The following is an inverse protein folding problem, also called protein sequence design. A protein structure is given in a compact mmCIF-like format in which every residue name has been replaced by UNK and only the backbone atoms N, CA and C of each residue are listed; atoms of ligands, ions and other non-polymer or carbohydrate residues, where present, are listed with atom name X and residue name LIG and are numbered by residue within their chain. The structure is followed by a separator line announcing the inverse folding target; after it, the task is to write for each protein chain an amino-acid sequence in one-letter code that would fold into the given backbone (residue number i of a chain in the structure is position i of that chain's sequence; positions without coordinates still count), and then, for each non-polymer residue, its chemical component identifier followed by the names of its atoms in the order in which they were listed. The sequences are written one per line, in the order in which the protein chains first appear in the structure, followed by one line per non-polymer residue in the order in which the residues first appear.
data_IF_127234562860
#
_entry.id   IF_127234562860
#
_cell.length_a   1.000
_cell.length_b   1.000
_cell.length_c   1.000
_cell.angle_alpha   90.00
_cell.angle_beta   90.00
_cell.angle_gamma   90.00
#
_symmetry.space_group_name_H-M   'P 1'
#
loop_
_entity.id
_entity.type
_entity.pdbx_description
1 polymer ?
#
# COMPACT_ATOMS: atom_id res chain seq x y z
N UNK A 1 -29.48 -18.04 -15.77
CA UNK A 1 -29.08 -16.57 -16.05
C UNK A 1 -28.40 -16.58 -16.65
N UNK A 2 -28.02 -15.95 -17.88
CA UNK A 2 -26.73 -15.57 -18.38
C UNK A 2 -26.36 -14.24 -17.80
N UNK A 3 -25.00 -13.66 -17.12
CA UNK A 3 -24.75 -13.64 -16.34
C UNK A 3 -24.06 -11.98 -17.37
N UNK A 4 -23.68 -10.80 -17.21
CA UNK A 4 -23.43 -9.84 -17.98
C UNK A 4 -22.16 -10.16 -18.57
N UNK A 5 -21.44 -9.94 -19.41
CA UNK A 5 -19.87 -9.95 -19.87
C UNK A 5 -18.87 -9.23 -18.99
N UNK A 6 -17.88 -10.03 -18.11
CA UNK A 6 -17.08 -9.14 -18.25
C UNK A 6 -16.78 -8.18 -18.45
N UNK A 7 -16.62 -6.89 -17.73
CA UNK A 7 -15.91 -5.52 -18.18
C UNK A 7 -14.68 -6.11 -19.05
N UNK A 8 -14.15 -5.28 -20.15
CA UNK A 8 -12.86 -5.43 -20.91
C UNK A 8 -11.92 -5.22 -19.79
N UNK A 9 -10.88 -5.82 -19.61
CA UNK A 9 -9.30 -5.60 -19.44
C UNK A 9 -8.67 -4.10 -19.44
N UNK A 10 -8.43 -4.02 -18.90
CA UNK A 10 -7.71 -2.07 -18.38
C UNK A 10 -6.46 -3.05 -19.26
N UNK A 11 -5.36 -2.20 -19.54
CA UNK A 11 -4.45 -2.23 -20.72
C UNK A 11 -3.79 -2.71 -19.54
N UNK A 12 -3.08 -2.89 -18.66
CA UNK A 12 -2.18 -3.26 -17.85
C UNK A 12 -2.37 -4.49 -16.88
N UNK A 13 -4.14 -4.83 -17.09
CA UNK A 13 -4.04 -6.36 -16.36
C UNK A 13 -4.35 -7.63 -17.47
N UNK A 14 -3.73 -8.59 -17.01
CA UNK A 14 -3.61 -10.06 -17.21
C UNK A 14 -5.04 -10.78 -16.91
N UNK A 15 -5.28 -11.76 -17.77
CA UNK A 15 -6.23 -12.83 -17.47
C UNK A 15 -5.70 -14.14 -16.67
N UNK A 16 -4.24 -14.41 -17.31
CA UNK A 16 -3.83 -15.35 -16.18
C UNK A 16 -3.26 -14.63 -14.96
N UNK A 17 -3.48 -13.77 -14.11
CA UNK A 17 -3.08 -12.91 -13.05
C UNK A 17 -4.07 -12.95 -12.13
N UNK A 18 -3.69 -12.60 -10.44
CA UNK A 18 -4.68 -11.86 -9.91
C UNK A 18 -4.14 -10.27 -10.10
N UNK A 19 -4.87 -9.38 -10.66
CA UNK A 19 -4.62 -7.76 -10.80
C UNK A 19 -4.67 -7.15 -9.56
N UNK A 20 -3.75 -6.73 -9.16
CA UNK A 20 -3.65 -5.81 -8.26
C UNK A 20 -3.25 -4.53 -8.01
N UNK A 21 -4.03 -3.29 -7.53
CA UNK A 21 -4.10 -2.12 -7.68
C UNK A 21 -3.70 -1.69 -6.34
N UNK A 22 -2.75 -0.55 -5.98
CA UNK A 22 -2.52 -0.02 -4.73
C UNK A 22 -2.60 1.28 -5.14
N UNK A 23 -3.14 2.54 -4.16
CA UNK A 23 -3.54 3.54 -4.72
C UNK A 23 -2.53 3.83 -2.96
N UNK A 24 -1.84 4.65 -2.61
CA UNK A 24 -1.63 5.48 -1.72
C UNK A 24 -1.83 7.04 -1.73
N UNK A 25 -2.59 7.33 -0.61
CA UNK A 25 -2.98 8.78 -0.29
C UNK A 25 -2.18 9.43 0.94
N UNK A 26 -1.07 10.31 0.79
CA UNK A 26 -0.66 11.58 1.23
C UNK A 26 -0.92 12.95 1.68
N UNK A 27 -0.07 13.84 2.28
CA UNK A 27 -0.13 15.03 2.53
C UNK A 27 -0.72 15.94 1.23
N UNK A 28 -1.49 17.18 1.04
CA UNK A 28 -1.81 17.67 0.23
C UNK A 28 -1.44 16.95 -1.38
N UNK A 29 -2.64 15.73 -0.70
CA UNK A 29 -2.60 14.85 -2.38
C UNK A 29 -1.62 14.32 -3.35
N UNK A 30 -0.04 13.87 -2.49
CA UNK A 30 0.90 13.47 -3.15
C UNK A 30 0.02 11.94 -3.03
N UNK A 31 0.31 11.16 -4.12
CA UNK A 31 -0.07 9.69 -4.38
C UNK A 31 1.07 8.94 -5.01
N UNK A 32 0.68 7.88 -4.62
CA UNK A 32 0.79 6.94 -5.53
C UNK A 32 0.08 5.09 -5.64
N UNK A 33 0.24 5.07 -7.23
CA UNK A 33 -0.34 3.60 -8.10
C UNK A 33 0.61 2.53 -8.14
N UNK A 34 0.76 1.76 -7.40
CA UNK A 34 1.57 0.72 -8.02
C UNK A 34 0.53 -0.28 -8.65
N UNK A 35 0.78 -1.26 -9.85
CA UNK A 35 -0.04 -2.04 -10.62
C UNK A 35 0.74 -2.95 -10.38
N UNK A 36 -0.10 -4.33 -10.04
CA UNK A 36 0.83 -5.32 -9.71
C UNK A 36 0.05 -6.68 -10.36
N UNK A 37 1.04 -7.82 -10.50
CA UNK A 37 0.29 -9.20 -11.02
C UNK A 37 1.10 -10.25 -10.24
N UNK A 38 -0.18 -10.93 -9.29
CA UNK A 38 0.34 -11.73 -8.56
C UNK A 38 -0.24 -13.22 -9.06
N UNK A 39 0.26 -14.31 -8.37
CA UNK A 39 0.21 -15.32 -9.14
C UNK A 39 -1.87 -15.67 -8.89
N UNK A 40 -2.26 -16.25 -9.61
CA UNK A 40 -3.84 -16.03 -9.36
C UNK A 40 -4.27 -17.50 -8.74
N UNK A 41 -3.56 -17.43 -7.53
CA UNK A 41 -4.05 -17.92 -6.01
C UNK A 41 -5.10 -17.87 -5.84
N UNK A 42 -5.50 -18.80 -5.23
CA UNK A 42 -6.99 -18.83 -4.26
C UNK A 42 -6.68 -19.24 -2.79
N UNK A 43 -5.22 -19.37 -2.66
CA UNK A 43 -5.48 -19.33 -0.98
C UNK A 43 -4.79 -17.68 -0.37
N UNK A 44 -6.26 -17.29 0.06
CA UNK A 44 -6.26 -16.35 0.78
C UNK A 44 -5.13 -15.81 1.61
N UNK A 45 -4.95 -16.99 2.36
CA UNK A 45 -3.96 -16.32 3.46
C UNK A 45 -2.18 -16.22 2.62
N UNK A 46 -1.99 -16.80 1.63
CA UNK A 46 -0.61 -16.06 0.98
C UNK A 46 -1.35 -14.93 -0.17
N UNK A 47 -1.93 -14.78 -0.76
CA UNK A 47 -2.17 -13.69 -1.32
C UNK A 47 -2.54 -12.33 -0.29
N UNK A 48 -2.67 -12.63 1.20
CA UNK A 48 -3.13 -11.54 2.19
C UNK A 48 -1.30 -11.32 3.02
N UNK A 49 -0.16 -12.30 2.96
CA UNK A 49 0.93 -12.48 2.87
C UNK A 49 1.99 -11.63 1.82
N UNK A 50 1.34 -11.49 0.76
CA UNK A 50 1.91 -10.85 -0.33
C UNK A 50 1.89 -9.64 -0.50
N UNK A 51 -0.05 -9.03 -0.06
CA UNK A 51 -0.27 -7.60 0.41
C UNK A 51 0.71 -7.12 1.32
N UNK A 52 0.94 -7.83 2.27
CA UNK A 52 1.41 -7.14 3.38
C UNK A 52 2.80 -6.55 3.34
N UNK A 53 3.53 -7.72 2.19
CA UNK A 53 4.95 -7.59 2.07
C UNK A 53 5.19 -6.36 0.84
N UNK A 54 3.71 -6.04 0.21
CA UNK A 54 3.93 -5.20 -1.16
C UNK A 54 3.78 -4.05 -0.34
N UNK A 55 2.34 -3.96 0.69
CA UNK A 55 2.55 -2.72 1.70
C UNK A 55 3.81 -2.22 2.82
N UNK A 56 4.80 -2.89 3.19
CA UNK A 56 5.45 -2.64 3.12
C UNK A 56 6.72 -1.80 2.64
N UNK A 57 6.76 -2.50 1.09
CA UNK A 57 7.63 -1.71 0.30
C UNK A 57 6.97 -0.61 -0.18
N UNK A 58 5.31 -0.21 -0.24
CA UNK A 58 4.61 0.63 -0.03
C UNK A 58 5.08 1.54 1.01
N UNK A 59 5.02 1.56 1.76
CA UNK A 59 5.52 2.43 2.77
C UNK A 59 6.31 3.26 3.02
N UNK A 60 7.58 2.22 2.76
CA UNK A 60 8.81 2.56 1.96
C UNK A 60 9.51 3.23 1.27
N UNK A 61 8.49 4.00 -0.28
CA UNK A 61 8.91 4.18 -0.91
C UNK A 61 9.15 6.09 -1.15
N UNK A 62 8.60 6.86 -0.44
CA UNK A 62 8.82 8.02 0.08
C UNK A 62 8.57 8.36 1.05
N UNK A 63 9.32 9.83 1.41
CA UNK A 63 9.24 10.37 2.74
C UNK A 63 7.42 10.90 2.92
N UNK A 64 7.01 9.80 3.54
CA UNK A 64 5.28 10.37 3.29
C UNK A 64 5.33 10.63 4.94
N UNK A 65 4.14 11.77 4.24
CA UNK A 65 3.72 12.76 5.08
C UNK A 65 2.00 12.07 5.72
N UNK A 66 1.37 12.07 6.79
CA UNK A 66 0.30 11.61 7.38
C UNK A 66 -0.90 12.76 6.53
N UNK A 67 -1.77 12.25 5.88
CA UNK A 67 -3.08 12.31 4.95
C UNK A 67 -3.56 13.60 5.42
N UNK A 68 -3.85 14.05 6.64
CA UNK A 68 -4.82 14.82 7.35
C UNK A 68 -4.07 15.99 8.12
N UNK A 69 -2.77 15.72 8.39
CA UNK A 69 -2.43 16.94 9.39
C UNK A 69 -0.67 17.35 9.00
N UNK A 70 -0.17 16.49 8.08
CA UNK A 70 1.26 16.95 7.13
C UNK A 70 2.24 16.35 7.86
N UNK A 71 2.14 16.13 8.90
CA UNK A 71 3.61 15.22 10.27
C UNK A 71 4.24 14.06 9.67
N UNK A 72 4.98 13.95 9.65
CA UNK A 72 6.03 12.63 9.01
C UNK A 72 4.77 11.39 9.36
N UNK A 73 4.55 10.32 8.49
CA UNK A 73 3.98 9.04 8.63
C UNK A 73 4.45 7.99 9.61
N UNK A 74 4.38 7.33 10.30
CA UNK A 74 4.44 6.11 10.46
C UNK A 74 3.99 4.89 10.58
N UNK A 75 2.82 5.18 9.80
CA UNK A 75 1.55 3.85 9.93
C UNK A 75 0.50 4.04 8.62
N UNK A 76 0.32 2.83 8.01
CA UNK A 76 -0.81 2.75 6.99
C UNK A 76 -1.91 2.13 7.27
N UNK A 77 -2.68 3.10 6.97
CA UNK A 77 -4.41 2.24 6.95
C UNK A 77 -4.66 1.66 5.55
N UNK A 78 -5.29 0.60 5.68
CA UNK A 78 -5.95 -0.17 4.19
C UNK A 78 -6.51 -0.15 4.02
N UNK A 79 -7.57 0.50 3.32
CA UNK A 79 -8.98 -0.61 2.61
C UNK A 79 -8.81 -1.11 1.50
N UNK A 80 -9.67 -2.50 1.43
CA UNK A 80 -9.68 -3.11 0.23
C UNK A 80 -10.98 -3.82 -0.41
N UNK A 81 -10.94 -3.11 -1.66
CA UNK A 81 -12.03 -4.06 -2.74
C UNK A 81 -11.66 -5.39 -2.98
N UNK A 82 -12.41 -6.14 -2.90
CA UNK A 82 -12.23 -7.40 -3.63
C UNK A 82 -12.79 -8.24 -4.56
N UNK A 83 -12.41 -8.02 -5.93
CA UNK A 83 -13.71 -8.64 -6.75
C UNK A 83 -12.80 -10.41 -7.50
N UNK A 84 -12.02 -10.73 -6.35
CA UNK A 84 -11.15 -12.60 -6.75
C UNK A 84 -12.11 -13.45 -7.01
N UNK A 85 -13.45 -12.78 -6.48
CA UNK A 85 -14.88 -14.21 -7.51
C UNK A 85 -15.27 -14.28 -8.87
N UNK A 86 -14.01 -12.60 -9.51
CA UNK A 86 -14.51 -12.49 -11.51
C UNK A 86 -13.21 -13.19 -11.96
N UNK A 87 -13.77 -13.38 -12.96
CA UNK A 87 -12.22 -13.69 -13.93
C UNK A 87 -11.96 -12.99 -15.05
N UNK A 88 -10.87 -11.97 -15.11
CA UNK A 88 -9.78 -12.47 -14.19
C UNK A 88 -9.91 -11.85 -12.62
N UNK A 89 -9.80 -12.26 -11.39
CA UNK A 89 -9.76 -11.47 -10.20
C UNK A 89 -8.61 -10.32 -10.14
N UNK A 90 -9.22 -9.02 -9.23
CA UNK A 90 -8.67 -8.00 -9.30
C UNK A 90 -9.06 -7.78 -7.67
N UNK A 91 -8.12 -6.79 -7.01
CA UNK A 91 -8.12 -6.14 -5.73
C UNK A 91 -7.55 -4.91 -6.07
N UNK A 92 -8.18 -4.04 -5.03
CA UNK A 92 -7.69 -2.53 -5.30
C UNK A 92 -7.46 -2.17 -3.88
N UNK A 93 -6.44 -1.94 -3.21
CA UNK A 93 -6.68 -1.46 -2.28
C UNK A 93 -5.91 -0.12 -1.56
N UNK A 94 -6.50 0.65 -1.05
CA UNK A 94 -6.41 2.22 -1.13
C UNK A 94 -5.74 2.29 0.86
N UNK A 95 -4.87 3.02 0.83
CA UNK A 95 -3.23 2.97 1.34
C UNK A 95 -3.82 4.31 1.76
N UNK A 96 -3.75 4.90 2.99
CA UNK A 96 -3.83 6.20 3.85
C UNK A 96 -2.67 6.10 4.66
N UNK A 97 -1.84 6.60 4.13
CA UNK A 97 -0.65 7.49 5.17
C UNK A 97 -0.74 8.12 6.58
N UNK A 98 -0.90 7.81 7.68
CA UNK A 98 -0.57 8.23 8.70
C UNK A 98 -0.07 8.24 9.74
N UNK A 99 0.03 9.81 10.55
CA UNK A 99 1.05 9.62 11.52
C UNK A 99 0.93 9.23 12.99
N UNK A 100 -0.35 8.65 13.33
CA UNK A 100 -0.30 7.92 14.61
C UNK A 100 -2.19 7.65 13.98
N UNK A 101 -2.48 6.26 14.06
CA UNK A 101 -4.11 5.94 14.16
C UNK A 101 -4.71 6.10 14.89
N UNK A 102 -4.40 6.35 16.41
CA UNK A 102 -4.93 6.33 17.52
C UNK A 102 -5.10 8.43 17.85
N UNK A 103 -5.03 9.74 16.60
CA UNK A 103 -5.16 10.42 16.67
C UNK A 103 -6.50 10.47 16.18
N UNK A 104 -6.82 11.50 17.06
CA UNK A 104 -8.67 12.18 16.72
C UNK A 104 -8.81 12.56 15.39
N UNK A 105 -7.70 13.57 14.65
CA UNK A 105 -7.87 14.03 13.33
C UNK A 105 -8.14 12.80 12.47
N UNK A 106 -6.59 11.78 12.50
CA UNK A 106 -6.70 10.78 11.26
C UNK A 106 -8.03 9.71 11.84
N UNK A 107 -8.25 9.56 12.66
CA UNK A 107 -9.51 8.91 13.29
C UNK A 107 -10.78 9.53 12.52
N UNK A 108 -10.89 10.61 12.24
CA UNK A 108 -12.03 11.16 11.79
C UNK A 108 -11.65 11.14 10.03
N UNK A 109 -10.54 11.73 9.77
CA UNK A 109 -10.25 11.30 7.97
C UNK A 109 -10.23 9.93 7.74
N UNK A 110 -9.64 9.06 8.26
CA UNK A 110 -10.01 7.75 7.67
C UNK A 110 -11.37 6.96 7.40
N UNK A 111 -11.86 7.60 8.81
CA UNK A 111 -13.69 7.20 9.07
C UNK A 111 -14.93 8.09 7.69
N UNK A 112 -13.80 9.37 7.79
CA UNK A 112 -14.60 9.61 6.17
C UNK A 112 -14.28 9.29 5.07
N UNK A 113 -12.95 8.89 5.02
CA UNK A 113 -12.79 8.20 3.63
C UNK A 113 -13.13 6.77 3.39
N UNK A 114 -13.68 6.12 4.31
CA UNK A 114 -14.28 4.52 4.27
C UNK A 114 -15.85 5.06 4.03
N UNK A 115 -16.58 6.30 4.78
CA UNK A 115 -17.79 6.14 4.11
C UNK A 115 -17.82 7.45 2.65
N UNK A 116 -16.92 7.40 2.21
CA UNK A 116 -16.93 8.02 0.82
C UNK A 116 -16.73 6.90 -0.17
N UNK A 117 -15.60 6.13 0.45
CA UNK A 117 -15.49 4.79 -0.73
C UNK A 117 -16.70 3.83 -0.36
N UNK A 118 -16.96 3.67 0.27
CA UNK A 118 -17.85 2.53 0.40
C UNK A 118 -19.60 3.39 0.50
N UNK A 119 -19.50 4.83 -0.08
CA UNK A 119 -21.02 5.15 -0.94
C UNK A 119 -20.52 5.11 -2.35
N UNK A 120 -19.14 5.21 -2.43
CA UNK A 120 -18.71 4.78 -4.22
C UNK A 120 -19.04 3.68 -3.99
N UNK A 121 -19.23 2.58 -3.48
CA UNK A 121 -19.29 1.35 -4.08
C UNK A 121 -20.99 0.76 -3.65
N UNK A 122 -21.77 1.77 -3.17
CA UNK A 122 -23.27 1.27 -3.32
C UNK A 122 -23.36 0.69 -1.42
N UNK A 123 -21.87 1.04 -0.14
CA UNK A 123 -22.81 0.28 0.61
C UNK A 123 -21.65 -0.90 0.92
N UNK A 124 -21.29 -1.50 -0.13
CA UNK A 124 -20.40 -3.15 -0.42
C UNK A 124 -19.82 -3.26 1.12
N UNK A 125 -18.97 -2.16 1.68
CA UNK A 125 -17.74 -2.08 2.49
C UNK A 125 -18.30 -2.46 3.49
N UNK A 126 -19.45 -2.16 4.14
CA UNK A 126 -20.34 -1.80 5.11
C UNK A 126 -19.73 -0.60 6.35
N UNK A 127 -19.75 -0.53 7.28
CA UNK A 127 -19.64 0.12 8.66
C UNK A 127 -18.11 0.20 8.86
N UNK A 128 -17.56 1.23 9.21
CA UNK A 128 -16.09 0.89 9.28
C UNK A 128 -15.72 0.24 10.18
N UNK A 129 -14.58 -0.84 10.31
CA UNK A 129 -14.42 -2.11 10.93
C UNK A 129 -13.48 -1.38 12.43
N UNK A 130 -14.10 -2.10 13.06
CA UNK A 130 -13.09 -2.05 14.59
C UNK A 130 -11.52 -2.06 14.68
N UNK A 131 -11.16 -1.14 14.98
CA UNK A 131 -9.52 -1.17 15.00
C UNK A 131 -8.65 -2.28 15.94
N UNK A 132 -8.12 -2.94 15.09
CA UNK A 132 -7.23 -3.62 16.12
C UNK A 132 -6.34 -3.42 17.03
N UNK A 133 -5.89 -3.52 18.39
CA UNK A 133 -5.12 -2.72 19.31
C UNK A 133 -3.74 -3.12 19.10
N UNK A 134 -3.04 -1.45 19.05
CA UNK A 134 -1.81 -1.82 19.10
C UNK A 134 -1.35 -1.90 20.71
N UNK A 135 0.13 -3.16 20.44
CA UNK A 135 0.63 -3.05 21.77
C UNK A 135 0.99 -1.89 22.07
N UNK A 136 0.70 -2.25 23.90
CA UNK A 136 1.02 -0.39 24.08
C UNK A 136 2.73 -0.47 23.97
N UNK A 137 2.86 1.26 24.15
CA UNK A 137 4.34 1.49 24.28
C UNK A 137 4.67 1.09 22.68
N UNK A 138 4.20 0.87 21.36
CA UNK A 138 4.73 0.22 20.09
C UNK A 138 5.35 1.55 19.18
N UNK A 139 5.99 2.17 18.97
CA UNK A 139 6.64 3.34 17.90
C UNK A 139 6.93 2.82 16.90
N UNK A 140 6.17 2.89 15.25
CA UNK A 140 6.35 2.26 14.43
C UNK A 140 7.53 3.10 13.72
N UNK A 141 8.27 2.58 12.76
CA UNK A 141 9.12 3.37 12.12
C UNK A 141 8.51 4.33 11.40
N UNK A 142 8.88 5.13 10.90
CA UNK A 142 8.87 6.69 9.81
C UNK A 142 8.64 6.05 8.16
N UNK A 143 7.58 6.17 7.49
CA UNK A 143 7.41 5.93 6.67
C UNK A 143 8.88 6.34 5.51
N UNK A 144 9.22 7.19 5.79
CA UNK A 144 10.60 8.12 5.24
C UNK A 144 11.94 6.85 5.34
N UNK A 145 11.31 6.44 6.06
CA UNK A 145 12.70 5.45 6.75
C UNK A 145 13.23 4.44 5.54
N UNK A 146 14.31 3.97 6.13
CA UNK A 146 14.35 2.43 5.21
C UNK A 146 13.93 1.14 5.48
N UNK A 147 13.53 0.82 4.30
CA UNK A 147 12.95 -0.22 4.57
C UNK A 147 13.44 -1.73 4.79
N UNK A 148 14.54 -1.76 5.56
CA UNK A 148 15.32 -2.87 6.18
C UNK A 148 15.58 -2.47 7.45
N UNK A 149 16.09 -1.55 7.98
CA UNK A 149 16.60 -1.54 9.10
C UNK A 149 15.89 -0.02 10.06
N UNK A 150 14.63 0.39 9.35
CA UNK A 150 13.20 1.01 9.75
C UNK A 150 13.93 2.24 10.76
N UNK A 151 15.47 2.65 10.78
CA UNK A 151 16.13 3.67 11.72
C UNK A 151 15.66 4.86 11.00
N UNK A 152 14.37 5.83 11.60
CA UNK A 152 14.25 6.81 11.43
C UNK A 152 15.46 7.58 11.44
N UNK A 153 16.53 8.00 11.59
CA UNK A 153 17.64 8.99 11.05
C UNK A 153 17.80 8.68 9.63
N UNK A 154 17.52 7.43 8.66
CA UNK A 154 17.45 7.53 7.27
C UNK A 154 16.59 8.28 6.72
N UNK A 155 15.11 8.76 7.29
CA UNK A 155 14.12 9.30 6.74
C UNK A 155 14.67 10.71 6.66
N UNK A 156 15.47 11.44 7.65
CA UNK A 156 16.09 12.56 7.76
C UNK A 156 17.04 12.84 6.22
N UNK A 157 17.51 11.88 5.56
CA UNK A 157 18.10 12.00 4.43
C UNK A 157 17.76 11.77 3.67
N UNK A 158 16.77 11.69 3.38
CA UNK A 158 16.08 10.68 2.04
C UNK A 158 16.15 10.91 1.20
N UNK A 159 16.86 12.23 0.61
CA UNK A 159 17.94 11.62 -0.51
C UNK A 159 18.66 10.73 -0.91
N UNK A 160 19.72 10.35 -0.05
CA UNK A 160 20.29 9.53 -0.13
C UNK A 160 19.55 8.25 -0.04
N UNK A 161 18.67 7.52 0.24
CA UNK A 161 18.02 6.29 -0.01
C UNK A 161 17.79 6.15 -1.45
N UNK A 162 18.90 4.72 -1.51
CA UNK A 162 18.68 4.13 -2.92
C UNK A 162 17.28 3.05 -2.97
N UNK A 163 16.91 3.51 -4.43
CA UNK A 163 15.59 3.14 -4.67
C UNK A 163 15.75 1.67 -5.57
N UNK A 164 15.50 0.36 -4.89
CA UNK A 164 15.46 -1.06 -5.64
C UNK A 164 15.58 -0.66 -7.34
N UNK A 165 16.46 -0.76 -8.06
CA UNK A 165 16.91 -0.98 -9.37
C UNK A 165 15.56 -1.56 -10.26
N UNK A 166 15.39 -2.30 -9.55
CA UNK A 166 14.00 -3.35 -10.64
C UNK A 166 12.48 -2.86 -10.14
N UNK A 167 12.15 -2.23 -8.66
CA UNK A 167 10.92 -2.83 -9.40
C UNK A 167 10.59 -0.49 -9.36
N UNK A 168 12.03 0.15 -8.50
CA UNK A 168 11.65 1.37 -8.34
C UNK A 168 11.02 2.01 -7.31
N UNK A 169 10.27 1.05 -6.42
CA UNK A 169 9.26 0.96 -5.18
C UNK A 169 9.96 1.49 -4.03
N UNK A 170 10.21 0.01 -3.51
CA UNK A 170 11.17 0.33 -2.11
C UNK A 170 12.51 0.69 -1.87
N UNK A 171 13.10 1.40 -1.13
CA UNK A 171 14.39 2.08 -0.66
C UNK A 171 14.89 1.60 0.42
N UNK A 172 16.08 1.83 0.63
CA UNK A 172 17.37 1.62 1.25
C UNK A 172 18.75 2.52 1.48
N UNK A 173 18.74 2.65 2.72
CA UNK A 173 19.98 3.20 3.01
C UNK A 173 21.54 2.94 2.55
N UNK A 174 21.44 1.42 2.29
CA UNK A 174 23.15 1.18 1.81
C UNK A 174 22.78 -0.29 0.90
N UNK A 175 23.34 -0.63 -0.09
CA UNK A 175 23.86 -1.66 -0.56
C UNK A 175 23.26 -3.00 0.78
N UNK A 176 24.18 -3.21 1.64
CA UNK A 176 24.25 -4.42 3.00
C UNK A 176 22.80 -4.06 3.19
N UNK A 177 21.76 -3.25 3.43
CA UNK A 177 20.29 -3.09 3.63
C UNK A 177 19.06 -3.70 2.84
N UNK A 178 20.23 -3.82 1.65
CA UNK A 178 19.26 -4.66 -0.02
C UNK A 178 19.09 -5.64 0.29
N UNK A 179 20.20 -6.30 0.49
CA UNK A 179 20.99 -7.45 0.05
C UNK A 179 20.27 -8.16 1.82
N UNK A 180 20.23 -7.20 3.03
CA UNK A 180 19.38 -8.22 3.99
C UNK A 180 17.81 -8.41 4.23
N UNK A 181 17.53 -7.56 2.98
CA UNK A 181 15.64 -7.50 3.08
C UNK A 181 15.57 -8.42 1.98
N UNK A 182 16.45 -8.98 0.82
CA UNK A 182 16.42 -9.44 -0.12
C UNK A 182 15.31 -10.33 -0.07
N UNK A 183 15.44 -11.31 1.19
CA UNK A 183 14.69 -13.16 1.09
C UNK A 183 13.39 -12.55 0.94
N UNK A 184 12.91 -11.40 1.74
CA UNK A 184 11.42 -11.20 1.49
C UNK A 184 11.23 -9.76 0.46
N UNK A 185 11.79 -8.89 -0.05
CA UNK A 185 11.39 -8.24 -1.01
C UNK A 185 11.68 -9.17 -2.41
N UNK A 186 12.49 -9.88 -2.40
CA UNK A 186 12.61 -10.69 -3.91
C UNK A 186 10.90 -11.56 -4.08
N UNK A 187 10.27 -11.92 -2.97
CA UNK A 187 8.73 -11.93 -3.67
C UNK A 187 8.06 -10.83 -4.39
N UNK A 188 8.26 -9.64 -3.95
CA UNK A 188 7.35 -9.06 -4.27
C UNK A 188 7.53 -7.48 -5.47
N UNK A 189 9.39 -7.90 -5.66
CA UNK A 189 10.26 -7.29 -6.57
C UNK A 189 9.65 -7.79 -8.06
N UNK A 190 9.43 -8.70 -8.19
CA UNK A 190 8.88 -9.42 -9.41
C UNK A 190 7.71 -9.03 -9.74
N UNK A 191 6.98 -8.86 -8.70
CA UNK A 191 5.35 -8.32 -9.26
C UNK A 191 5.06 -7.59 -9.56
N UNK A 192 5.76 -6.17 -9.47
CA UNK A 192 5.22 -5.26 -9.81
C UNK A 192 5.59 -5.02 -10.97
N UNK A 193 4.41 -4.89 -11.28
CA UNK A 193 4.39 -3.96 -13.23
C UNK A 193 4.39 -2.33 -13.45
N UNK A 194 4.15 -1.73 -12.81
CA UNK A 194 4.20 -0.09 -12.59
C UNK A 194 3.81 0.56 -11.12
N UNK A 195 5.00 1.79 -11.52
CA UNK A 195 4.63 2.44 -10.35
C UNK A 195 4.65 4.10 -10.58
N UNK A 196 3.78 5.00 -10.14
CA UNK A 196 3.60 6.12 -11.06
C UNK A 196 3.55 7.02 -9.17
N UNK A 197 4.26 7.69 -9.75
CA UNK A 197 3.85 8.66 -8.40
C UNK A 197 3.75 10.11 -8.61
N UNK A 198 2.14 10.84 -7.77
CA UNK A 198 1.17 12.13 -8.37
C UNK A 198 1.63 13.05 -7.56
N UNK A 199 1.54 14.23 -7.64
CA UNK A 199 2.21 15.52 -7.34
C UNK A 199 2.99 15.68 -6.13
N UNK A 200 4.24 15.28 -6.64
CA UNK A 200 5.60 14.95 -5.77
C UNK A 200 6.69 15.64 -6.35
N UNK A 201 6.49 16.53 -7.17
CA UNK A 201 7.26 17.58 -7.88
C UNK A 201 7.56 18.89 -6.69
#
# INVERSE_FOLDING_TARGET
MAGFPAPPLKDWERADKLNVEFVGYGWEGKRVIVRSHLPKDRNNERVQLALLYMGRDIKHSKNWACEFCGKPSRETHVEMLSWQHLDPPRLVLYIHFVCDIDEPHVMQGLTSCHNMLNTMHMGQLGPMPDRLERQPGAVYALAGSCACCERDETAANAQTLKKCSKCKLTRYCSLECQKKDWPRHKVTCSQIYSVTFENWE
#
